data_IF_111457404892
#
_entry.id   IF_111457404892
#
_cell.length_a   1.000
_cell.length_b   1.000
_cell.length_c   1.000
_cell.angle_alpha   90.00
_cell.angle_beta   90.00
_cell.angle_gamma   90.00
#
_symmetry.space_group_name_H-M   'P 1'
#
loop_
_entity.id
_entity.type
_entity.pdbx_description
1 polymer ?
#
# COMPACT_ATOMS: atom_id res chain seq x y z
N UNK A 1 15.25 -24.77 23.03
CA UNK A 1 16.50 -24.33 21.73
C UNK A 1 15.45 -23.89 20.72
N UNK A 2 14.33 -22.83 20.16
CA UNK A 2 13.62 -22.73 19.34
C UNK A 2 14.30 -22.92 17.93
N UNK A 3 14.24 -24.04 17.00
CA UNK A 3 14.65 -24.34 15.93
C UNK A 3 13.98 -22.79 14.76
N UNK A 4 14.77 -22.47 14.39
CA UNK A 4 14.95 -21.42 13.35
C UNK A 4 13.69 -21.58 11.89
N UNK A 5 13.54 -20.69 12.35
CA UNK A 5 12.15 -21.12 11.05
C UNK A 5 12.73 -20.77 9.50
N UNK A 6 12.24 -21.40 8.85
CA UNK A 6 12.13 -21.22 7.23
C UNK A 6 12.48 -20.02 6.47
N UNK A 7 11.39 -19.47 7.14
CA UNK A 7 11.47 -17.73 6.93
C UNK A 7 12.38 -17.15 7.26
N UNK A 8 12.35 -17.45 8.78
CA UNK A 8 13.96 -16.31 9.42
C UNK A 8 15.79 -17.32 8.42
N UNK A 9 15.61 -18.22 8.18
CA UNK A 9 16.48 -18.63 7.50
C UNK A 9 16.61 -18.26 6.09
N UNK A 10 15.47 -17.99 5.40
CA UNK A 10 15.20 -17.22 3.96
C UNK A 10 16.16 -16.13 4.17
N UNK A 11 15.50 -15.23 5.31
CA UNK A 11 15.85 -13.70 5.15
C UNK A 11 17.15 -13.50 5.78
N UNK A 12 17.83 -14.27 6.51
CA UNK A 12 18.84 -14.60 6.92
C UNK A 12 19.83 -14.79 5.85
N UNK A 13 19.36 -15.86 4.48
CA UNK A 13 20.24 -15.90 3.37
C UNK A 13 20.37 -14.21 2.48
N UNK A 14 19.15 -13.55 2.53
CA UNK A 14 19.21 -12.41 1.89
C UNK A 14 19.56 -10.89 2.57
N UNK A 15 20.36 -11.29 3.63
CA UNK A 15 20.29 -10.18 4.39
C UNK A 15 19.61 -9.18 4.65
N UNK A 16 17.92 -9.56 4.98
CA UNK A 16 17.44 -8.70 4.89
C UNK A 16 16.56 -8.88 6.66
N UNK A 17 16.74 -7.39 7.39
CA UNK A 17 16.75 -7.26 8.92
C UNK A 17 15.23 -7.58 9.38
N UNK A 18 14.89 -8.66 10.73
CA UNK A 18 14.02 -9.30 10.77
C UNK A 18 12.94 -8.51 11.38
N UNK A 19 11.93 -8.55 11.02
CA UNK A 19 10.93 -6.76 11.37
C UNK A 19 10.57 -8.14 12.89
N UNK A 20 9.83 -7.00 13.43
CA UNK A 20 8.85 -7.18 14.62
C UNK A 20 7.29 -8.24 14.69
N UNK A 21 7.39 -8.09 13.32
CA UNK A 21 5.87 -8.86 12.76
C UNK A 21 6.42 -9.94 12.27
N UNK A 22 7.06 -10.39 12.45
CA UNK A 22 7.83 -11.88 11.36
C UNK A 22 7.27 -13.22 12.13
N UNK A 23 7.61 -12.42 13.99
CA UNK A 23 7.05 -13.56 14.75
C UNK A 23 5.61 -14.18 14.40
N UNK A 24 4.95 -13.24 13.94
CA UNK A 24 3.15 -13.05 14.10
C UNK A 24 3.24 -14.08 12.40
N UNK A 25 3.88 -13.24 11.68
CA UNK A 25 3.64 -14.27 10.38
C UNK A 25 4.14 -15.88 10.43
N UNK A 26 5.46 -15.93 11.09
CA UNK A 26 5.61 -17.34 10.89
C UNK A 26 4.47 -18.10 11.90
N UNK A 27 3.71 -17.74 13.21
CA UNK A 27 3.50 -18.04 13.70
C UNK A 27 2.02 -19.14 12.93
N UNK A 28 1.41 -17.63 11.53
CA UNK A 28 0.59 -18.59 10.91
C UNK A 28 1.23 -19.92 9.69
N UNK A 29 2.31 -19.16 8.98
CA UNK A 29 3.12 -20.14 8.07
C UNK A 29 3.53 -21.46 8.96
N UNK A 30 3.95 -21.44 10.01
CA UNK A 30 4.77 -22.20 10.68
C UNK A 30 4.44 -23.18 11.80
N UNK A 31 3.42 -22.79 12.06
CA UNK A 31 2.72 -22.76 14.01
C UNK A 31 3.73 -22.59 14.39
N UNK A 32 4.42 -21.71 14.73
CA UNK A 32 5.80 -21.32 15.77
C UNK A 32 4.82 -20.77 16.84
N UNK A 33 4.90 -21.53 18.36
CA UNK A 33 4.23 -21.03 19.56
C UNK A 33 4.98 -19.93 19.43
N UNK A 34 3.76 -18.71 20.10
CA UNK A 34 3.82 -17.52 20.74
C UNK A 34 3.87 -17.30 21.86
N UNK A 35 4.61 -16.39 22.91
CA UNK A 35 4.36 -16.30 24.37
C UNK A 35 2.86 -15.42 24.48
N UNK A 36 2.66 -15.72 25.70
CA UNK A 36 1.39 -15.02 26.38
C UNK A 36 1.43 -13.92 25.66
N UNK A 37 1.97 -12.58 26.20
CA UNK A 37 2.24 -11.48 25.85
C UNK A 37 1.78 -11.16 24.26
N UNK A 38 2.79 -11.93 23.33
CA UNK A 38 2.31 -12.15 22.15
C UNK A 38 1.13 -12.58 21.28
N UNK A 39 0.66 -13.21 22.24
CA UNK A 39 -1.14 -14.48 21.81
C UNK A 39 -2.34 -12.82 21.96
N UNK A 40 -1.59 -12.01 23.02
CA UNK A 40 -2.20 -10.77 23.47
C UNK A 40 -2.58 -9.89 22.51
N UNK A 41 -1.36 -9.49 21.60
CA UNK A 41 -1.01 -8.63 20.61
C UNK A 41 -1.63 -8.92 20.00
N UNK A 42 -1.76 -10.39 19.17
CA UNK A 42 -2.02 -10.97 18.35
C UNK A 42 -3.55 -10.79 17.97
N UNK A 43 -4.07 -10.75 19.40
CA UNK A 43 -6.09 -11.11 19.91
C UNK A 43 -5.93 -9.31 19.26
N UNK A 44 -5.18 -8.67 19.62
CA UNK A 44 -5.31 -6.83 19.77
C UNK A 44 -5.17 -6.84 17.64
N UNK A 45 -4.41 -7.53 17.37
CA UNK A 45 -4.57 -7.15 16.29
C UNK A 45 -5.70 -7.61 14.80
N UNK A 46 -5.95 -9.06 14.96
CA UNK A 46 -7.19 -9.43 15.02
C UNK A 46 -8.65 -9.15 14.84
N UNK A 47 -8.70 -8.63 16.35
CA UNK A 47 -10.32 -7.67 16.62
C UNK A 47 -9.80 -6.22 16.04
N UNK A 48 -8.48 -5.52 15.84
CA UNK A 48 -8.44 -3.88 15.00
C UNK A 48 -9.24 -5.19 13.18
N UNK A 49 -8.50 -5.61 12.84
CA UNK A 49 -8.83 -5.75 10.96
C UNK A 49 -10.29 -6.42 10.80
N UNK A 50 -10.61 -7.17 12.05
CA UNK A 50 -12.04 -7.78 12.17
C UNK A 50 -13.16 -6.33 12.15
N UNK A 51 -12.81 -5.32 12.75
CA UNK A 51 -13.63 -4.06 12.97
C UNK A 51 -13.44 -3.66 11.57
N UNK A 52 -12.58 -3.37 10.44
CA UNK A 52 -12.29 -2.94 9.05
C UNK A 52 -12.65 -3.33 8.18
N UNK A 53 -12.95 -4.98 8.59
CA UNK A 53 -13.41 -6.08 7.68
C UNK A 53 -15.23 -6.28 8.06
N UNK A 54 -15.47 -5.67 8.93
CA UNK A 54 -17.26 -5.35 9.04
C UNK A 54 -17.43 -4.14 8.61
N UNK A 55 -16.82 -3.58 8.08
CA UNK A 55 -17.16 -1.81 7.02
C UNK A 55 -17.34 -0.63 8.43
N UNK A 56 -16.68 -0.75 9.56
CA UNK A 56 -16.31 0.21 10.44
C UNK A 56 -15.56 1.42 10.04
N UNK A 57 -15.66 2.39 10.17
CA UNK A 57 -14.81 3.63 9.49
C UNK A 57 -13.54 3.30 10.51
N UNK A 58 -12.13 3.81 9.67
CA UNK A 58 -10.95 3.74 10.65
C UNK A 58 -11.12 4.69 12.20
N UNK A 59 -12.07 5.71 12.25
CA UNK A 59 -12.43 6.55 13.48
C UNK A 59 -13.08 5.69 14.87
N UNK A 60 -13.99 4.73 14.01
CA UNK A 60 -14.62 4.09 14.36
C UNK A 60 -13.47 2.87 15.52
N UNK A 61 -12.98 2.33 14.68
CA UNK A 61 -12.01 1.38 15.04
C UNK A 61 -10.85 1.73 16.08
N UNK A 62 -10.76 3.26 15.81
CA UNK A 62 -9.50 3.40 16.48
C UNK A 62 -10.44 3.64 18.44
N UNK A 63 -11.77 4.16 18.27
CA UNK A 63 -12.31 5.01 19.43
C UNK A 63 -12.47 3.23 19.87
N UNK A 64 -13.28 1.87 19.31
CA UNK A 64 -13.74 0.82 19.64
C UNK A 64 -12.41 -0.03 20.54
N UNK A 65 -10.96 -0.02 20.23
CA UNK A 65 -9.44 -0.64 20.63
C UNK A 65 -9.34 0.43 21.91
N UNK A 66 -9.44 1.58 21.42
CA UNK A 66 -9.37 2.51 22.77
C UNK A 66 -9.96 2.31 23.98
N UNK A 67 -11.65 2.05 24.07
CA UNK A 67 -12.42 1.43 24.79
C UNK A 67 -12.27 0.14 25.59
N UNK A 68 -11.80 -0.63 24.78
CA UNK A 68 -11.78 -2.37 24.72
C UNK A 68 -10.56 -2.59 25.56
N UNK A 69 -9.29 -1.68 25.54
CA UNK A 69 -8.28 -2.27 25.39
C UNK A 69 -7.45 -1.25 26.73
N UNK A 70 -8.54 0.08 26.79
CA UNK A 70 -7.82 0.92 27.58
C UNK A 70 -6.54 1.71 27.03
N UNK A 71 -5.75 1.50 25.97
CA UNK A 71 -4.74 2.11 25.39
C UNK A 71 -4.73 3.50 24.96
N UNK A 72 -4.34 4.71 24.68
CA UNK A 72 -3.50 5.68 24.03
C UNK A 72 -4.02 5.50 22.41
N UNK A 73 -4.42 6.82 22.22
CA UNK A 73 -5.10 6.69 20.10
C UNK A 73 -3.70 6.09 19.93
N UNK A 74 -2.15 6.85 20.27
CA UNK A 74 -1.08 6.09 19.32
C UNK A 74 -1.09 5.15 19.40
N UNK A 75 -1.13 4.77 20.32
CA UNK A 75 -1.34 2.82 20.41
C UNK A 75 -2.01 2.33 19.77
N UNK A 76 -3.64 2.55 19.90
CA UNK A 76 -4.72 2.18 18.77
C UNK A 76 -4.30 2.30 17.33
N UNK A 77 -3.75 3.54 17.00
CA UNK A 77 -3.17 3.89 15.45
C UNK A 77 -2.07 2.70 15.16
N UNK A 78 -0.72 2.40 15.68
CA UNK A 78 -0.03 1.58 15.65
C UNK A 78 -0.58 0.02 15.62
N UNK A 79 -1.79 -0.49 16.41
CA UNK A 79 -2.62 -1.70 16.02
C UNK A 79 -2.93 -1.92 14.57
N UNK A 80 -3.75 -0.75 14.44
CA UNK A 80 -4.18 -0.85 13.05
C UNK A 80 -3.24 -0.88 11.89
N UNK A 81 -2.49 0.11 12.35
CA UNK A 81 -1.40 -0.30 10.52
C UNK A 81 -0.40 -1.87 10.52
N UNK A 82 -0.17 -2.18 11.88
CA UNK A 82 0.34 -3.24 11.95
C UNK A 82 -0.61 -4.60 12.04
N UNK A 83 -1.74 -4.38 12.02
CA UNK A 83 -3.14 -5.26 11.77
C UNK A 83 -3.47 -5.24 10.25
N UNK A 84 -3.26 -4.18 9.31
CA UNK A 84 -2.77 -4.23 7.93
C UNK A 84 -1.68 -5.11 7.15
N UNK A 85 -0.87 -4.68 8.27
CA UNK A 85 0.62 -5.50 7.50
C UNK A 85 0.44 -6.79 7.84
N UNK A 86 -0.01 -7.44 8.86
CA UNK A 86 0.11 -8.83 8.91
C UNK A 86 -1.21 -9.62 7.94
N UNK A 87 -2.58 -8.81 8.15
CA UNK A 87 -3.25 -9.43 7.45
C UNK A 87 -4.06 -9.07 6.18
N UNK A 88 -3.59 -7.40 5.35
CA UNK A 88 -3.92 -6.58 4.72
C UNK A 88 -4.19 -5.68 4.92
N UNK A 89 -4.57 -4.91 3.86
CA UNK A 89 -5.49 -3.87 3.50
C UNK A 89 -6.86 -4.38 2.69
N UNK A 90 -7.95 -4.28 4.21
CA UNK A 90 -9.57 -4.33 4.00
C UNK A 90 -9.67 -3.74 2.55
N UNK A 91 -9.38 -2.57 2.62
CA UNK A 91 -9.73 -1.80 1.16
C UNK A 91 -8.97 -2.36 -0.18
N UNK A 92 -7.86 -2.71 0.12
CA UNK A 92 -6.90 -3.25 -1.07
C UNK A 92 -7.35 -5.32 -1.27
N UNK A 93 -7.81 -5.75 -0.47
CA UNK A 93 -7.83 -7.26 -1.08
C UNK A 93 -9.19 -7.49 -1.41
N UNK A 94 -9.97 -6.56 -1.15
CA UNK A 94 -11.61 -6.74 -2.21
C UNK A 94 -11.26 -6.25 -3.54
N UNK A 95 -10.62 -4.92 -3.52
CA UNK A 95 -10.47 -4.26 -4.83
C UNK A 95 -9.84 -4.87 -5.90
N UNK A 96 -8.62 -5.08 -5.50
CA UNK A 96 -7.42 -6.44 -5.85
C UNK A 96 -8.08 -7.71 -6.47
N UNK A 97 -8.76 -8.47 -5.69
CA UNK A 97 -9.06 -9.69 -5.80
C UNK A 97 -10.15 -9.63 -6.79
N UNK A 98 -11.16 -8.43 -6.97
CA UNK A 98 -12.21 -8.46 -7.54
C UNK A 98 -11.62 -8.11 -8.78
N UNK A 99 -10.45 -7.32 -8.83
CA UNK A 99 -10.27 -6.76 -10.27
C UNK A 99 -9.44 -8.29 -11.00
N UNK A 100 -9.14 -9.10 -10.26
CA UNK A 100 -7.91 -10.17 -10.57
C UNK A 100 -9.35 -11.54 -10.98
N UNK A 101 -9.89 -11.47 -10.33
CA UNK A 101 -11.17 -12.35 -10.60
C UNK A 101 -11.77 -11.79 -11.92
N UNK A 102 -12.15 -11.04 -11.79
CA UNK A 102 -12.59 -9.86 -13.27
C UNK A 102 -12.17 -10.95 -14.15
N UNK A 103 -10.43 -10.47 -14.17
CA UNK A 103 -10.19 -10.47 -15.11
C UNK A 103 -9.74 -12.02 -15.67
N UNK A 104 -9.64 -12.68 -14.95
CA UNK A 104 -9.66 -14.23 -15.18
C UNK A 104 -11.08 -14.55 -15.44
N UNK A 105 -12.23 -14.40 -15.32
CA UNK A 105 -13.33 -14.43 -16.15
C UNK A 105 -13.52 -14.45 -17.23
N UNK A 106 -12.80 -12.80 -17.70
CA UNK A 106 -13.02 -12.42 -18.81
C UNK A 106 -11.93 -13.22 -19.57
N UNK A 107 -10.75 -13.70 -19.19
CA UNK A 107 -9.95 -14.25 -20.19
C UNK A 107 -10.48 -15.94 -20.76
N UNK A 108 -11.33 -16.37 -19.41
CA UNK A 108 -11.98 -17.06 -19.64
C UNK A 108 -13.04 -17.56 -21.09
N UNK A 109 -13.66 -16.48 -20.91
CA UNK A 109 -14.74 -16.02 -21.47
C UNK A 109 -14.04 -15.71 -23.17
N UNK A 110 -12.68 -15.51 -23.44
CA UNK A 110 -12.29 -15.25 -24.47
C UNK A 110 -11.76 -16.53 -24.97
N UNK A 111 -11.21 -17.56 -24.40
CA UNK A 111 -10.97 -18.65 -24.39
C UNK A 111 -12.09 -19.99 -25.44
N UNK A 112 -13.51 -19.49 -24.29
CA UNK A 112 -14.41 -20.18 -24.88
C UNK A 112 -14.89 -19.37 -26.42
N UNK A 113 -14.97 -18.09 -26.76
CA UNK A 113 -15.21 -17.50 -27.54
C UNK A 113 -14.36 -18.16 -28.99
N UNK A 114 -13.25 -18.00 -28.73
CA UNK A 114 -12.08 -18.41 -29.88
C UNK A 114 -12.18 -20.08 -29.79
N UNK A 115 -12.70 -20.65 -28.80
CA UNK A 115 -12.97 -22.37 -29.42
C UNK A 115 -13.97 -22.39 -30.16
N UNK A 116 -15.08 -21.48 -29.79
CA UNK A 116 -16.44 -21.72 -31.07
C UNK A 116 -16.37 -20.36 -32.10
N UNK A 117 -15.21 -20.29 -32.39
CA UNK A 117 -14.47 -18.93 -33.76
C UNK A 117 -15.24 -17.95 -33.94
N UNK A 118 -15.52 -17.73 -32.53
CA UNK A 118 -16.43 -16.48 -32.60
C UNK A 118 -14.71 -14.94 -31.91
N UNK A 119 -14.06 -14.76 -32.84
CA UNK A 119 -12.87 -14.35 -32.86
C UNK A 119 -12.80 -12.75 -32.85
N UNK A 120 -14.09 -11.95 -33.26
CA UNK A 120 -14.26 -10.84 -32.30
C UNK A 120 -15.03 -10.76 -30.92
N UNK A 121 -15.51 -11.48 -30.20
CA UNK A 121 -15.95 -11.70 -28.96
C UNK A 121 -14.82 -12.04 -27.96
N UNK A 122 -13.93 -13.13 -28.74
CA UNK A 122 -12.50 -13.17 -27.97
C UNK A 122 -11.95 -12.30 -27.75
N UNK A 123 -11.42 -11.25 -28.95
CA UNK A 123 -10.82 -10.08 -28.84
C UNK A 123 -10.95 -8.98 -27.83
N UNK A 124 -12.43 -8.88 -27.77
CA UNK A 124 -13.34 -7.40 -26.82
C UNK A 124 -13.03 -8.35 -25.63
N UNK A 125 -13.29 -9.88 -25.45
CA UNK A 125 -12.90 -10.39 -23.46
C UNK A 125 -11.89 -9.94 -23.46
N UNK A 126 -10.67 -10.55 -24.45
CA UNK A 126 -9.31 -10.44 -23.82
C UNK A 126 -9.10 -8.62 -23.39
N UNK A 127 -9.36 -7.85 -24.35
CA UNK A 127 -9.07 -6.55 -24.46
C UNK A 127 -9.72 -5.75 -23.00
N UNK A 128 -10.57 -6.38 -22.24
CA UNK A 128 -11.66 -6.34 -20.96
C UNK A 128 -10.56 -6.50 -20.28
N UNK A 129 -9.73 -7.99 -20.48
CA UNK A 129 -9.25 -8.10 -19.30
C UNK A 129 -7.94 -7.69 -18.64
N UNK A 130 -7.24 -7.61 -19.93
CA UNK A 130 -5.79 -6.24 -19.91
C UNK A 130 -6.24 -4.83 -19.71
N UNK A 131 -7.45 -4.58 -19.62
CA UNK A 131 -7.92 -2.91 -19.16
C UNK A 131 -7.87 -3.12 -17.62
N UNK A 132 -8.39 -4.02 -17.18
CA UNK A 132 -8.76 -4.60 -15.85
C UNK A 132 -7.49 -4.83 -15.30
N UNK A 133 -5.98 -5.45 -15.63
CA UNK A 133 -5.21 -5.49 -15.00
C UNK A 133 -4.50 -4.11 -15.41
N UNK A 134 -4.23 -3.52 -15.57
CA UNK A 134 -3.63 -2.01 -16.29
C UNK A 134 -2.79 -1.94 -17.06
N UNK A 135 -2.82 -3.04 -17.59
CA UNK A 135 -1.75 -3.20 -18.83
C UNK A 135 -1.20 -1.81 -19.78
N UNK A 136 -2.56 -1.20 -19.98
CA UNK A 136 -2.50 0.43 -20.75
C UNK A 136 -2.02 1.41 -20.00
N UNK A 137 -1.93 1.12 -18.56
CA UNK A 137 -2.02 2.44 -17.85
C UNK A 137 -0.16 2.76 -17.71
N UNK A 138 0.28 3.65 -18.10
CA UNK A 138 1.41 4.31 -18.08
C UNK A 138 2.09 4.05 -16.17
N UNK A 139 2.54 3.79 -15.80
CA UNK A 139 3.40 3.46 -14.49
C UNK A 139 3.63 4.50 -14.01
N UNK A 140 2.71 5.00 -13.25
CA UNK A 140 2.65 6.25 -12.65
C UNK A 140 3.95 6.95 -11.89
N UNK A 141 4.85 6.68 -12.25
CA UNK A 141 6.30 7.25 -12.15
C UNK A 141 5.33 8.70 -11.27
N UNK A 142 6.08 8.84 -9.83
CA UNK A 142 5.34 9.59 -8.97
C UNK A 142 5.94 11.60 -9.07
N UNK A 143 5.25 12.27 -8.97
CA UNK A 143 5.51 14.00 -9.02
C UNK A 143 7.25 14.28 -9.25
N UNK A 144 7.40 14.49 -10.73
CA UNK A 144 8.42 14.85 -11.49
C UNK A 144 9.05 16.22 -10.58
N UNK A 145 10.71 15.98 -10.00
CA UNK A 145 11.00 16.82 -9.28
C UNK A 145 11.15 18.34 -9.77
N UNK A 146 11.05 17.95 -11.08
CA UNK A 146 12.01 19.35 -12.26
C UNK A 146 10.39 20.45 -11.93
N UNK A 147 9.55 19.41 -11.82
CA UNK A 147 7.65 20.30 -11.57
C UNK A 147 7.88 21.30 -10.39
N UNK A 148 8.69 21.27 -9.31
CA UNK A 148 8.62 21.99 -8.93
C UNK A 148 9.98 23.15 -8.36
N UNK A 149 10.65 22.81 -9.76
CA UNK A 149 11.88 24.15 -9.70
C UNK A 149 11.26 25.24 -10.53
N UNK A 150 10.71 26.12 -9.44
CA UNK A 150 10.15 27.62 -10.15
C UNK A 150 11.41 27.87 -11.35
N UNK A 151 10.85 28.19 -12.38
CA UNK A 151 11.64 28.96 -13.93
C UNK A 151 11.93 30.08 -13.73
N UNK A 152 13.01 30.04 -13.23
CA UNK A 152 13.88 31.06 -12.77
C UNK A 152 13.88 32.40 -14.38
N UNK A 153 12.82 33.42 -13.70
CA UNK A 153 12.66 34.92 -14.81
C UNK A 153 13.94 35.19 -15.06
N UNK A 154 14.98 35.40 -15.79
CA UNK A 154 16.23 36.02 -15.61
C UNK A 154 15.50 37.26 -16.81
N UNK A 155 15.51 38.65 -16.12
CA UNK A 155 15.25 40.36 -17.39
C UNK A 155 16.09 40.76 -17.19
N UNK A 156 16.90 40.82 -18.27
CA UNK A 156 18.01 41.14 -18.63
C UNK A 156 17.99 42.68 -19.44
N UNK A 157 18.07 43.77 -18.67
CA UNK A 157 17.71 45.05 -18.66
C UNK A 157 18.83 46.06 -18.95
N UNK A 158 19.25 47.08 -19.86
CA UNK A 158 20.26 47.74 -20.49
C UNK A 158 20.47 49.30 -19.82
N UNK A 159 19.13 49.32 -19.05
CA UNK A 159 19.08 50.94 -17.90
C UNK A 159 20.02 50.77 -16.49
N UNK A 160 20.78 51.23 -16.37
CA UNK A 160 21.65 51.23 -15.01
C UNK A 160 20.66 51.87 -14.12
N UNK A 161 19.50 52.75 -14.22
CA UNK A 161 18.64 53.18 -13.22
C UNK A 161 17.66 51.69 -12.47
N UNK A 162 17.51 51.32 -13.41
CA UNK A 162 16.49 49.72 -12.78
C UNK A 162 17.49 48.98 -12.03
N UNK A 163 18.82 49.07 -12.49
CA UNK A 163 19.95 48.44 -11.48
C UNK A 163 19.68 48.36 -10.62
N UNK A 164 20.42 50.29 -10.16
CA UNK A 164 20.54 50.46 -8.62
C UNK A 164 19.36 50.46 -8.01
N UNK A 165 18.03 50.93 -8.57
CA UNK A 165 16.96 50.06 -7.82
C UNK A 165 16.33 48.84 -7.20
N UNK A 166 17.00 47.88 -8.27
CA UNK A 166 17.03 46.59 -7.65
C UNK A 166 17.65 46.47 -6.34
N UNK A 167 19.06 46.89 -7.06
CA UNK A 167 20.21 46.43 -5.76
C UNK A 167 20.08 47.27 -4.31
N UNK A 168 18.86 48.56 -4.23
CA UNK A 168 18.57 49.05 -3.19
C UNK A 168 17.61 48.17 -2.08
N UNK A 169 17.27 47.70 -2.86
CA UNK A 169 15.59 46.63 -2.67
C UNK A 169 16.43 45.19 -2.13
N UNK A 170 17.24 45.06 -3.07
CA UNK A 170 18.18 43.85 -1.84
C UNK A 170 19.07 44.25 -0.93
N UNK A 171 19.09 45.05 -0.51
CA UNK A 171 19.98 45.37 0.59
C UNK A 171 18.95 45.69 1.71
N UNK A 172 17.51 46.11 1.63
CA UNK A 172 16.70 46.00 2.72
C UNK A 172 15.91 45.07 3.05
N UNK A 173 16.41 43.86 2.79
CA UNK A 173 15.60 42.56 3.62
C UNK A 173 16.80 41.77 4.06
#
# INVERSE_FOLDING_TARGET
MAKTTALQRMKKSLKIDEHKLDKFLAYYHENTALSKDDQLMLEKYRKAWSFLSLGRTYEMALAMLMKDYQIQERQARYIIAEAALIFGHVQTIDKQAKKMASANYYRLLSNIARANGDIEAASRAWERADKLEGLHEDDKIGLNPDDFLRAAKFVFTDNINVLINQQKRADDE
#
